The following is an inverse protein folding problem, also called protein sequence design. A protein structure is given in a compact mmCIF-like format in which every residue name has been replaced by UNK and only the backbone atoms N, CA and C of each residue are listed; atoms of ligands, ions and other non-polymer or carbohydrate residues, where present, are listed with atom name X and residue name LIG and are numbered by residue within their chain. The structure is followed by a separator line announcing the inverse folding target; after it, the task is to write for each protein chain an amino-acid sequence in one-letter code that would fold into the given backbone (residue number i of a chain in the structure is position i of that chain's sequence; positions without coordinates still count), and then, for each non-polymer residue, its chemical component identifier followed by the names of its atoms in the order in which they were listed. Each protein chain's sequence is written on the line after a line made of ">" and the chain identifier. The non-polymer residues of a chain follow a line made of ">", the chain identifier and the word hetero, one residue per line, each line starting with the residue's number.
data_IF_601828368118
#
_entry.id   IF_601828368118
#
_cell.length_a   1.000
_cell.length_b   1.000
_cell.length_c   1.000
_cell.angle_alpha   90.00
_cell.angle_beta   90.00
_cell.angle_gamma   90.00
#
_symmetry.space_group_name_H-M   'P 1'
#
loop_
_entity.id
_entity.type
_entity.pdbx_description
1 polymer ?
#
# COMPACT_ATOMS: atom_id res chain seq x y z
N UNK A 1 7.27 -11.28 -19.11
CA UNK A 1 7.31 -11.94 -20.26
C UNK A 1 6.26 -13.45 -19.78
N UNK A 2 5.25 -13.00 -20.56
CA UNK A 2 4.19 -14.32 -21.11
C UNK A 2 4.73 -15.55 -22.20
N UNK A 3 4.92 -16.68 -22.41
CA UNK A 3 5.70 -17.30 -23.76
C UNK A 3 6.70 -16.70 -24.51
N UNK A 4 7.55 -15.28 -23.84
CA UNK A 4 8.73 -15.06 -24.37
C UNK A 4 7.86 -13.96 -24.73
N UNK A 5 7.07 -13.54 -25.02
CA UNK A 5 6.35 -11.83 -25.48
C UNK A 5 6.14 -11.10 -24.15
N UNK A 6 6.12 -9.98 -24.57
CA UNK A 6 5.54 -8.63 -24.06
C UNK A 6 4.47 -8.19 -24.39
N UNK A 7 3.32 -8.16 -23.41
CA UNK A 7 2.05 -7.69 -23.55
C UNK A 7 1.88 -6.63 -22.94
N UNK A 8 2.71 -5.84 -22.21
CA UNK A 8 2.47 -4.59 -21.53
C UNK A 8 3.87 -3.73 -21.13
N UNK A 9 3.90 -2.46 -21.02
CA UNK A 9 4.69 -1.48 -20.48
C UNK A 9 4.61 -1.25 -19.12
N UNK A 10 5.43 -1.69 -18.01
CA UNK A 10 5.36 -1.19 -16.81
C UNK A 10 5.56 0.78 -16.84
N UNK A 11 4.20 0.76 -16.25
CA UNK A 11 3.76 2.55 -16.06
C UNK A 11 4.81 3.23 -14.50
N UNK A 12 4.43 2.64 -13.66
CA UNK A 12 4.99 3.01 -12.68
C UNK A 12 4.25 1.60 -11.47
N UNK A 13 5.38 1.70 -10.32
CA UNK A 13 5.41 0.75 -9.21
C UNK A 13 4.81 1.37 -7.82
N UNK A 14 4.70 0.44 -7.30
CA UNK A 14 3.95 1.09 -5.97
C UNK A 14 4.27 -0.24 -4.89
N UNK A 15 4.32 0.16 -3.82
CA UNK A 15 4.38 -0.76 -2.36
C UNK A 15 3.57 -0.23 -1.20
N UNK A 16 2.92 -1.17 -0.12
CA UNK A 16 2.24 -0.64 0.76
C UNK A 16 3.31 -0.20 2.10
N UNK A 17 3.23 0.65 2.79
CA UNK A 17 3.86 0.70 4.08
C UNK A 17 3.03 1.51 4.80
N UNK A 18 2.93 1.50 5.96
CA UNK A 18 2.75 2.42 7.29
C UNK A 18 2.38 4.14 7.45
N UNK A 19 1.88 4.94 7.14
CA UNK A 19 1.50 5.98 7.49
C UNK A 19 1.12 6.44 9.29
N UNK A 20 2.29 6.98 9.92
CA UNK A 20 1.66 7.39 11.45
C UNK A 20 1.54 8.37 11.18
N UNK A 21 0.68 9.39 12.39
CA UNK A 21 0.56 10.73 12.85
C UNK A 21 1.57 10.66 13.79
N UNK A 22 2.88 11.61 13.56
CA UNK A 22 3.90 11.98 14.24
C UNK A 22 3.89 12.52 15.65
N UNK A 23 2.82 13.92 15.32
CA UNK A 23 1.85 14.45 17.11
C UNK A 23 1.71 13.22 17.95
N UNK A 24 0.93 12.49 17.60
CA UNK A 24 -0.05 11.50 18.25
C UNK A 24 1.49 10.27 18.90
N UNK A 25 2.41 9.89 18.26
CA UNK A 25 3.25 9.06 18.46
C UNK A 25 3.62 9.71 19.67
N UNK A 26 4.33 10.66 19.36
CA UNK A 26 5.33 11.47 20.20
C UNK A 26 4.32 11.79 21.73
N UNK A 27 3.08 12.50 21.67
CA UNK A 27 2.13 12.71 23.01
C UNK A 27 2.33 11.46 23.62
N UNK A 28 2.05 10.33 22.53
CA UNK A 28 1.67 8.91 24.05
C UNK A 28 3.06 8.55 24.08
N UNK A 29 4.22 8.41 23.29
CA UNK A 29 5.31 7.72 23.76
C UNK A 29 5.48 6.73 22.92
N UNK A 30 4.57 6.46 21.84
CA UNK A 30 4.85 5.18 20.95
C UNK A 30 5.84 5.60 19.86
N UNK A 31 7.03 4.41 19.76
CA UNK A 31 7.84 4.20 19.27
C UNK A 31 6.90 3.78 17.49
N UNK A 32 7.87 4.15 16.86
CA UNK A 32 7.49 3.36 14.65
C UNK A 32 7.38 2.05 15.18
N UNK A 33 6.42 1.54 15.34
CA UNK A 33 5.86 -0.09 15.08
C UNK A 33 6.86 -0.99 14.10
N UNK A 34 7.50 -1.88 14.51
CA UNK A 34 8.38 -2.32 13.08
C UNK A 34 7.69 -4.13 13.31
N UNK A 35 6.81 -4.26 13.89
CA UNK A 35 6.48 -5.88 14.36
C UNK A 35 4.95 -5.77 14.38
N UNK A 36 4.46 -7.45 14.34
CA UNK A 36 3.39 -7.60 14.06
C UNK A 36 2.70 -6.74 15.86
N UNK A 37 3.57 -7.41 16.96
CA UNK A 37 3.32 -7.10 18.01
C UNK A 37 3.23 -5.89 18.60
N UNK A 38 4.62 -4.88 18.08
CA UNK A 38 4.60 -3.62 18.64
C UNK A 38 3.30 -3.09 17.84
N UNK A 39 2.67 -2.69 16.57
CA UNK A 39 1.54 -2.59 16.04
C UNK A 39 0.51 -2.56 16.70
N UNK A 40 0.38 -4.01 17.34
CA UNK A 40 -0.91 -4.30 18.70
C UNK A 40 -0.82 -3.47 19.27
N UNK A 41 0.66 -3.80 19.87
CA UNK A 41 0.44 -2.52 21.45
C UNK A 41 0.32 -1.33 21.27
N UNK A 42 0.49 -0.58 19.96
CA UNK A 42 0.49 0.97 19.66
C UNK A 42 -0.99 1.45 19.44
N UNK A 43 -1.26 0.54 18.71
CA UNK A 43 -3.05 0.39 18.41
C UNK A 43 -4.21 0.43 19.82
N UNK A 44 -3.42 -0.10 20.81
CA UNK A 44 -4.43 -0.49 21.76
C UNK A 44 -3.68 0.80 22.70
N UNK A 45 -2.77 1.34 22.72
CA UNK A 45 -2.37 2.63 23.35
C UNK A 45 -3.12 3.80 23.18
N UNK A 46 -3.01 3.83 21.77
CA UNK A 46 -3.84 4.83 21.11
C UNK A 46 -5.29 4.69 21.21
N UNK A 47 -5.83 3.78 21.81
CA UNK A 47 -7.19 3.67 21.67
C UNK A 47 -7.70 3.89 23.12
N UNK A 48 -6.64 3.30 23.96
CA UNK A 48 -7.09 3.66 25.65
C UNK A 48 -6.57 5.51 25.70
N UNK A 49 -5.81 6.11 25.08
CA UNK A 49 -6.29 7.26 25.13
C UNK A 49 -7.18 7.96 24.57
N UNK A 50 -8.08 7.07 24.07
CA UNK A 50 -9.47 7.37 23.42
C UNK A 50 -9.16 8.29 21.95
N UNK A 51 -8.15 7.37 21.28
CA UNK A 51 -7.66 7.96 19.31
C UNK A 51 -8.06 6.58 19.22
N UNK A 52 -8.39 6.97 17.53
CA UNK A 52 -8.26 5.65 16.30
C UNK A 52 -7.05 4.65 16.39
N UNK A 53 -7.09 3.71 15.79
CA UNK A 53 -5.87 2.51 15.48
C UNK A 53 -5.95 3.02 14.43
N UNK A 54 -5.91 2.03 12.97
CA UNK A 54 -5.82 2.06 11.70
C UNK A 54 -6.59 2.18 10.97
N UNK A 55 -6.69 2.88 9.93
CA UNK A 55 -7.39 3.22 8.48
C UNK A 55 -6.83 2.41 7.06
N UNK A 56 -7.57 1.77 6.41
CA UNK A 56 -6.86 0.87 5.15
C UNK A 56 -8.27 0.75 4.37
N UNK A 57 -8.02 0.88 3.44
CA UNK A 57 -8.92 0.65 1.72
C UNK A 57 -9.71 -0.54 2.28
N UNK A 58 -10.94 -0.70 1.97
CA UNK A 58 -11.55 -2.41 2.24
C UNK A 58 -11.63 -2.91 0.67
N UNK A 59 -10.64 -3.54 0.97
CA UNK A 59 -9.83 -4.33 0.21
C UNK A 59 -8.66 -5.60 0.41
N UNK A 60 -8.92 -6.74 0.03
CA UNK A 60 -7.93 -7.69 0.24
C UNK A 60 -6.50 -7.33 -0.20
N UNK A 61 -6.52 -6.04 -0.96
CA UNK A 61 -5.24 -5.76 -1.43
C UNK A 61 -4.38 -5.22 0.10
N UNK A 62 -5.30 -4.37 1.00
CA UNK A 62 -4.51 -3.71 1.90
C UNK A 62 -4.20 -5.25 2.87
N UNK A 63 -4.41 -6.05 3.09
CA UNK A 63 -4.50 -7.63 3.94
C UNK A 63 -3.14 -8.63 3.07
N UNK A 64 -2.74 -8.52 2.30
CA UNK A 64 -1.99 -8.93 1.41
C UNK A 64 -0.45 -9.52 2.37
N UNK A 65 -0.12 -8.11 2.44
CA UNK A 65 1.43 -8.14 3.10
C UNK A 65 1.94 -9.14 4.49
N UNK A 66 0.49 -8.74 5.58
CA UNK A 66 0.09 -10.08 6.31
C UNK A 66 0.76 -11.12 6.01
N UNK A 67 -0.02 -11.98 4.83
CA UNK A 67 0.24 -13.54 4.65
C UNK A 67 1.67 -13.15 3.93
N UNK A 68 2.00 -12.71 3.21
CA UNK A 68 3.63 -13.07 3.04
C UNK A 68 4.47 -12.85 3.93
N UNK A 69 4.24 -11.79 5.00
CA UNK A 69 4.99 -11.47 6.63
C UNK A 69 5.22 -13.02 7.17
N UNK A 70 3.80 -13.35 6.93
CA UNK A 70 3.72 -14.68 7.50
C UNK A 70 3.88 -15.98 7.06
N UNK A 71 5.53 -16.04 5.72
CA UNK A 71 5.22 -16.72 4.81
C UNK A 71 4.62 -17.60 4.16
N UNK A 72 2.84 -17.12 3.79
CA UNK A 72 2.01 -17.68 3.23
C UNK A 72 2.10 -17.31 1.94
N UNK A 73 2.52 -18.00 0.68
CA UNK A 73 1.83 -17.59 -1.05
C UNK A 73 0.62 -17.19 -0.72
N UNK A 74 0.16 -16.71 -1.50
CA UNK A 74 -1.17 -16.34 -1.65
C UNK A 74 -1.67 -17.27 -2.67
N UNK A 75 -0.51 -17.31 -3.92
CA UNK A 75 -0.51 -18.03 -5.02
C UNK A 75 0.23 -18.89 -5.18
N UNK A 76 0.76 -20.70 -4.91
CA UNK A 76 1.47 -21.35 -5.69
C UNK A 76 1.43 -21.24 -7.45
N UNK A 77 2.90 -20.75 -7.91
CA UNK A 77 3.07 -21.05 -9.29
C UNK A 77 4.01 -22.25 -9.58
N UNK A 78 4.62 -22.80 -8.74
CA UNK A 78 5.68 -23.77 -8.93
C UNK A 78 5.31 -25.05 -10.00
N UNK A 79 3.83 -24.99 -10.23
CA UNK A 79 3.32 -26.08 -11.12
C UNK A 79 2.41 -25.08 -12.75
N UNK A 80 2.32 -26.66 -13.85
CA UNK A 80 1.62 -25.67 -14.64
C UNK A 80 0.22 -24.90 -14.34
N UNK A 81 -0.06 -25.44 -13.49
CA UNK A 81 -1.26 -24.35 -13.11
C UNK A 81 -1.20 -23.90 -11.82
N UNK A 82 -1.69 -22.56 -12.07
CA UNK A 82 -1.27 -21.42 -10.11
C UNK A 82 -2.68 -22.39 -9.33
N UNK A 83 -1.97 -22.19 -8.02
CA UNK A 83 -2.68 -23.02 -7.04
C UNK A 83 -3.18 -21.72 -6.17
N UNK A 84 -4.26 -21.27 -5.39
CA UNK A 84 -4.82 -20.50 -4.25
C UNK A 84 -4.24 -21.45 -3.23
N UNK A 85 -3.21 -21.26 -2.62
CA UNK A 85 -2.92 -21.59 -0.91
C UNK A 85 -2.51 -21.14 -0.21
N UNK A 86 -3.47 -20.16 0.04
CA UNK A 86 -3.46 -19.28 1.68
C UNK A 86 -4.81 -20.29 2.44
N UNK A 87 -4.83 -21.22 2.32
CA UNK A 87 -5.73 -21.78 3.29
C UNK A 87 -4.87 -23.25 3.89
N UNK A 88 -3.71 -22.81 4.59
CA UNK A 88 -2.71 -23.49 5.23
C UNK A 88 -2.31 -22.79 6.69
N UNK A 89 -1.65 -23.19 7.66
CA UNK A 89 -1.31 -22.72 8.87
C UNK A 89 -0.72 -21.27 9.26
N UNK A 90 -0.27 -21.02 8.43
CA UNK A 90 0.69 -20.09 8.08
C UNK A 90 -0.64 -18.70 7.73
N UNK A 91 -1.12 -19.18 6.78
CA UNK A 91 -2.07 -18.60 6.50
C UNK A 91 -3.47 -17.79 7.53
N UNK A 92 -4.20 -18.83 8.14
CA UNK A 92 -4.58 -18.85 9.30
C UNK A 92 -4.69 -18.30 10.30
N UNK A 93 -3.00 -18.34 10.58
CA UNK A 93 -2.32 -17.27 11.93
C UNK A 93 -2.08 -15.81 11.41
N UNK A 94 -1.85 -15.44 9.82
CA UNK A 94 -2.20 -14.22 9.44
C UNK A 94 -3.20 -13.50 9.55
N UNK A 95 -4.34 -14.31 9.09
CA UNK A 95 -5.91 -14.06 9.39
C UNK A 95 -6.13 -13.98 10.79
N UNK A 96 -5.71 -14.64 11.30
CA UNK A 96 -6.41 -14.61 13.19
C UNK A 96 -5.94 -13.14 13.60
N UNK A 97 -4.87 -12.86 13.17
CA UNK A 97 -3.59 -11.07 13.50
C UNK A 97 -5.20 -10.30 12.52
N UNK A 98 -5.14 -10.16 11.34
CA UNK A 98 -5.94 -9.82 10.79
C UNK A 98 -7.67 -9.29 11.34
N UNK A 99 -7.78 -10.64 12.03
CA UNK A 99 -8.99 -10.78 12.62
C UNK A 99 -9.03 -10.13 14.25
N UNK A 100 -8.14 -10.13 14.69
CA UNK A 100 -7.51 -9.70 16.17
C UNK A 100 -7.52 -8.17 16.35
N UNK A 101 -6.96 -7.82 15.42
CA UNK A 101 -6.80 -5.91 15.21
C UNK A 101 -8.37 -5.69 15.06
N UNK A 102 -8.88 -6.01 14.05
CA UNK A 102 -10.42 -5.93 13.81
C UNK A 102 -11.17 -5.83 15.21
N UNK A 103 -11.55 -7.23 15.63
CA UNK A 103 -12.36 -7.43 16.86
C UNK A 103 -12.15 -6.17 18.32
N UNK A 104 -10.39 -6.24 18.21
CA UNK A 104 -9.97 -5.02 19.50
C UNK A 104 -10.66 -4.08 18.68
N UNK A 105 -11.31 -3.60 17.68
CA UNK A 105 -11.17 -1.91 17.17
C UNK A 105 -10.04 -1.63 16.71
N UNK A 106 -9.12 -2.06 16.58
CA UNK A 106 -7.80 -1.80 15.99
C UNK A 106 -8.47 -1.28 14.50
N UNK A 107 -9.34 -1.20 13.93
CA UNK A 107 -9.40 -0.86 12.74
C UNK A 107 -10.56 0.39 12.95
N UNK A 108 -10.53 1.61 12.62
CA UNK A 108 -11.30 2.63 13.09
C UNK A 108 -12.82 2.45 12.69
N UNK A 109 -13.92 3.21 13.20
CA UNK A 109 -15.41 3.05 12.68
C UNK A 109 -14.87 3.00 11.58
N UNK A 110 -14.91 4.53 10.86
CA UNK A 110 -15.05 4.86 9.28
C UNK A 110 -14.31 3.76 8.62
N UNK A 111 -13.71 2.54 8.92
CA UNK A 111 -13.44 1.49 7.95
C UNK A 111 -14.59 1.25 7.47
N UNK A 112 -15.67 1.07 8.28
CA UNK A 112 -16.69 0.32 7.47
C UNK A 112 -17.07 0.81 6.59
N UNK A 113 -17.06 2.42 6.17
CA UNK A 113 -17.70 3.21 4.82
C UNK A 113 -15.91 3.21 4.18
N UNK A 114 -15.04 2.42 4.82
CA UNK A 114 -14.13 2.62 4.12
C UNK A 114 -13.72 1.86 2.02
N UNK A 115 -14.72 2.38 1.57
CA UNK A 115 -15.00 1.67 -0.21
C UNK A 115 -14.25 2.66 -0.93
N UNK A 116 -14.25 3.92 -0.29
CA UNK A 116 -12.95 4.42 -1.54
C UNK A 116 -11.80 4.95 -1.06
N UNK A 117 -10.78 5.52 -1.48
CA UNK A 117 -9.55 6.22 -1.35
C UNK A 117 -9.53 7.18 -0.24
N UNK A 118 -10.53 8.05 -1.02
CA UNK A 118 -10.62 9.33 -0.60
C UNK A 118 -11.32 8.82 1.06
N UNK A 119 -12.45 8.31 1.26
CA UNK A 119 -12.41 8.35 2.95
C UNK A 119 -11.45 7.73 3.69
N UNK A 120 -10.30 6.89 3.02
CA UNK A 120 -9.36 6.55 4.03
C UNK A 120 -8.57 7.84 4.19
N UNK A 121 -8.43 8.72 3.22
CA UNK A 121 -7.69 9.66 3.50
C UNK A 121 -7.97 10.81 4.26
N UNK A 122 -9.34 11.16 4.02
CA UNK A 122 -10.53 11.89 5.04
C UNK A 122 -9.94 10.97 6.25
N UNK A 123 -9.74 9.96 7.10
CA UNK A 123 -10.40 9.59 8.14
C UNK A 123 -8.66 9.72 8.67
N UNK A 124 -7.93 10.12 8.04
CA UNK A 124 -6.17 9.85 8.22
C UNK A 124 -5.81 10.97 8.53
N UNK A 125 -6.47 12.42 7.90
CA UNK A 125 -6.28 13.62 7.63
C UNK A 125 -6.83 14.08 8.33
N UNK A 126 -8.27 13.56 9.09
CA UNK A 126 -8.58 14.17 10.14
C UNK A 126 -8.36 14.34 12.03
N UNK A 127 -7.48 13.02 11.97
CA UNK A 127 -7.13 12.64 12.84
C UNK A 127 -7.68 11.57 13.24
N UNK A 128 -8.97 10.82 12.97
CA UNK A 128 -9.42 9.79 13.27
C UNK A 128 -8.61 8.40 13.67
N UNK A 129 -7.89 8.22 12.75
CA UNK A 129 -6.75 7.43 12.72
C UNK A 129 -5.45 7.67 13.12
N UNK A 130 -4.95 6.83 13.84
CA UNK A 130 -3.14 7.03 14.49
C UNK A 130 -2.07 6.42 13.32
N UNK A 131 -2.54 4.92 12.48
CA UNK A 131 -2.58 4.94 11.28
C UNK A 131 -2.72 4.68 10.23
N UNK A 132 -2.11 5.00 8.82
CA UNK A 132 -2.90 4.21 7.78
C UNK A 132 -1.98 3.16 6.94
N UNK A 133 -2.63 2.28 6.80
CA UNK A 133 -1.94 1.23 5.62
C UNK A 133 -2.29 1.69 4.61
N UNK A 134 -1.36 2.32 3.51
CA UNK A 134 -1.55 2.43 2.11
C UNK A 134 -0.12 2.23 1.70
N UNK A 135 -0.23 3.04 0.16
CA UNK A 135 0.95 2.99 -0.63
C UNK A 135 1.26 4.50 -0.83
N UNK A 136 2.28 4.95 -1.68
CA UNK A 136 2.69 6.05 -2.23
C UNK A 136 1.54 7.03 -2.52
N UNK A 137 0.81 6.76 -3.10
CA UNK A 137 -0.26 7.28 -3.35
C UNK A 137 -1.35 8.08 -2.77
N UNK A 138 -1.12 7.77 -1.46
CA UNK A 138 -2.20 7.92 -0.01
C UNK A 138 -0.98 9.54 0.41
N UNK A 139 -0.11 9.97 0.03
CA UNK A 139 0.66 11.27 0.12
C UNK A 139 -0.15 12.23 -0.25
N UNK A 140 -0.26 12.25 -1.58
CA UNK A 140 -1.25 13.26 -2.14
C UNK A 140 -2.25 13.36 -1.81
N UNK A 141 -3.27 12.36 -1.45
CA UNK A 141 -4.73 11.97 -0.81
C UNK A 141 -4.64 12.69 0.60
N UNK A 142 -3.49 12.73 1.29
CA UNK A 142 -3.43 13.26 2.84
C UNK A 142 -3.25 14.59 2.86
N UNK A 143 -2.35 14.82 1.50
CA UNK A 143 -1.82 16.69 1.72
C UNK A 143 -3.06 17.07 0.95
N UNK A 144 -3.65 17.08 0.43
CA UNK A 144 -5.12 17.49 -0.06
C UNK A 144 -6.02 18.07 0.45
N UNK A 145 -6.21 16.96 1.52
CA UNK A 145 -7.10 17.12 2.63
C UNK A 145 -6.61 18.04 3.77
N UNK A 146 -5.72 17.80 4.53
CA UNK A 146 -4.33 18.19 5.62
C UNK A 146 -3.05 18.88 4.95
N UNK A 147 -3.00 19.80 4.50
CA UNK A 147 -1.82 19.87 4.09
C UNK A 147 -0.54 20.29 5.41
N UNK A 148 -0.87 20.72 5.98
CA UNK A 148 -0.28 21.06 7.63
C UNK A 148 -0.29 19.72 8.61
N UNK A 149 -0.60 18.81 8.18
CA UNK A 149 -0.65 17.49 8.87
C UNK A 149 0.68 16.81 9.27
N UNK A 150 1.29 16.40 10.74
CA UNK A 150 2.37 16.34 10.56
C UNK A 150 2.01 14.44 10.48
N UNK A 151 3.20 13.60 9.44
CA UNK A 151 2.81 12.42 9.43
C UNK A 151 4.11 11.81 8.97
N UNK A 152 4.59 10.35 9.53
CA UNK A 152 5.38 9.99 9.00
C UNK A 152 5.11 8.34 7.75
N UNK A 153 5.96 7.89 7.26
CA UNK A 153 5.92 7.07 6.50
C UNK A 153 7.42 5.87 6.94
N UNK A 154 6.44 4.81 7.48
CA UNK A 154 7.50 3.66 7.57
C UNK A 154 7.41 2.23 6.70
N UNK A 155 8.67 1.70 6.59
CA UNK A 155 8.00 0.11 6.02
C UNK A 155 7.18 -0.55 6.99
N UNK A 156 6.47 -1.58 6.04
CA UNK A 156 5.58 -2.36 6.68
C UNK A 156 5.85 -3.40 7.84
N UNK A 157 5.02 -2.93 9.21
CA UNK A 157 5.61 -4.43 9.86
C UNK A 157 6.01 -5.77 9.51
N UNK A 158 7.04 -6.04 10.34
CA UNK A 158 7.31 -7.53 9.93
C UNK A 158 6.27 -8.42 10.85
N UNK A 159 6.19 -10.16 10.41
CA UNK A 159 5.67 -10.97 11.45
C UNK A 159 6.92 -11.61 11.48
N UNK A 160 7.03 -12.79 10.59
CA UNK A 160 8.38 -14.27 10.71
C UNK A 160 9.37 -13.38 9.67
N UNK A 161 8.60 -13.00 8.79
CA UNK A 161 9.61 -11.99 7.72
C UNK A 161 9.41 -10.75 7.32
N UNK A 162 10.20 -9.68 6.80
CA UNK A 162 10.19 -8.70 6.04
C UNK A 162 9.88 -8.86 4.52
N UNK A 163 7.89 -8.36 4.81
CA UNK A 163 7.41 -8.50 2.99
C UNK A 163 6.37 -7.34 3.21
N UNK A 164 6.17 -6.66 1.77
CA UNK A 164 4.93 -6.28 1.37
C UNK A 164 4.48 -6.35 -0.23
N UNK A 165 3.77 -6.10 -0.75
CA UNK A 165 3.42 -6.20 -1.66
C UNK A 165 3.83 -5.59 -2.97
N UNK A 166 4.41 -5.61 -3.52
CA UNK A 166 4.35 -4.61 -4.65
C UNK A 166 3.39 -4.53 -5.62
N UNK A 167 3.00 -3.78 -5.73
CA UNK A 167 1.75 -3.38 -7.36
C UNK A 167 2.49 -2.68 -8.20
N UNK A 168 1.44 -1.37 -9.15
CA UNK A 168 1.91 -0.63 -10.18
C UNK A 168 1.06 -1.18 -11.31
N UNK A 169 1.09 -0.13 -12.23
CA UNK A 169 0.23 -0.15 -13.55
C UNK A 169 0.78 -0.52 -14.45
N UNK A 170 0.28 -0.92 -15.58
CA UNK A 170 0.86 -1.12 -17.11
C UNK A 170 0.39 -0.37 -17.98
N UNK A 171 0.34 0.41 -19.10
CA UNK A 171 0.52 0.71 -20.34
C UNK A 171 0.22 -0.36 -21.49
N UNK A 172 -0.90 -0.71 -22.33
CA UNK A 172 -1.40 -1.97 -22.90
C UNK A 172 -2.30 -1.15 -24.11
N UNK A 173 -1.76 -2.35 -25.07
CA UNK A 173 -2.46 -1.48 -26.70
C UNK A 173 -3.72 -2.74 -26.57
N UNK A 174 -4.88 -2.02 -26.54
CA UNK A 174 -6.12 -2.75 -26.78
C UNK A 174 -6.29 -3.59 -28.21
N UNK A 175 -6.35 -4.71 -28.68
CA UNK A 175 -6.50 -5.58 -29.46
C UNK A 175 -7.11 -5.30 -30.90
N UNK A 176 -8.28 -4.69 -30.29
CA UNK A 176 -9.33 -3.63 -31.43
C UNK A 176 -8.35 -2.02 -32.09
N UNK A 177 -7.46 -1.58 -31.26
CA UNK A 177 -6.73 -0.29 -31.81
C UNK A 177 -6.25 -0.50 -33.21
N UNK A 178 -6.52 0.76 -33.85
CA UNK A 178 -7.28 0.82 -34.93
C UNK A 178 -5.03 1.43 -35.75
N UNK A 179 -4.72 2.05 -35.08
CA UNK A 179 -3.58 2.37 -35.27
C UNK A 179 -2.56 1.82 -33.89
N UNK A 180 -2.06 1.10 -33.94
CA UNK A 180 -1.20 0.29 -32.49
C UNK A 180 0.31 0.70 -32.77
N UNK A 181 0.60 1.30 -33.87
CA UNK A 181 2.15 1.60 -33.81
C UNK A 181 2.38 3.18 -33.54
N UNK A 182 0.74 3.99 -33.64
CA UNK A 182 0.64 5.37 -32.96
C UNK A 182 0.52 5.57 -31.72
N UNK A 183 -0.47 4.32 -30.92
CA UNK A 183 -0.55 3.80 -29.39
C UNK A 183 0.88 3.51 -28.63
N UNK A 184 1.93 2.79 -29.45
CA UNK A 184 3.38 2.45 -29.42
C UNK A 184 4.12 3.29 -28.83
N UNK A 185 4.13 4.57 -29.91
CA UNK A 185 4.90 5.59 -29.58
C UNK A 185 4.41 6.91 -28.55
N UNK A 186 3.02 6.64 -28.44
CA UNK A 186 2.59 7.57 -27.25
C UNK A 186 2.69 6.71 -25.82
N UNK A 187 2.93 5.40 -26.08
CA UNK A 187 3.88 4.76 -24.44
C UNK A 187 5.14 4.73 -24.18
N UNK A 188 5.70 5.04 -25.88
CA UNK A 188 7.22 5.07 -25.37
C UNK A 188 7.22 6.77 -24.49
N UNK A 189 6.28 7.77 -25.05
CA UNK A 189 6.87 9.01 -25.41
C UNK A 189 6.49 9.57 -23.40
N UNK A 190 5.01 8.73 -23.20
CA UNK A 190 4.44 8.86 -21.47
C UNK A 190 5.74 7.94 -21.05
N UNK A 191 6.54 7.10 -21.19
CA UNK A 191 7.60 6.28 -20.17
C UNK A 191 8.82 6.91 -20.39
N UNK A 192 8.92 8.13 -21.14
CA UNK A 192 10.18 8.99 -21.71
C UNK A 192 10.89 9.71 -19.87
N UNK A 193 11.44 10.49 -20.28
CA UNK A 193 12.23 11.30 -18.83
C UNK A 193 10.93 12.18 -18.75
N UNK A 194 10.70 12.73 -20.28
CA UNK A 194 9.51 13.95 -19.73
C UNK A 194 8.20 13.56 -19.65
N UNK A 195 7.78 12.34 -20.07
CA UNK A 195 6.38 11.62 -20.15
C UNK A 195 6.56 11.47 -18.08
N UNK A 196 7.26 10.84 -17.66
CA UNK A 196 7.39 10.49 -16.45
C UNK A 196 7.68 11.37 -15.55
N UNK A 197 8.44 12.40 -15.78
CA UNK A 197 8.46 13.69 -14.96
C UNK A 197 7.24 14.44 -14.57
N UNK A 198 5.89 14.65 -15.87
CA UNK A 198 4.72 14.88 -15.36
C UNK A 198 4.35 13.99 -14.61
N UNK A 199 3.81 12.42 -14.81
CA UNK A 199 3.69 11.72 -14.04
C UNK A 199 3.97 11.25 -12.57
N UNK A 200 4.90 11.53 -12.29
CA UNK A 200 5.93 11.44 -11.19
C UNK A 200 5.68 12.93 -9.84
N UNK A 201 4.57 13.87 -10.59
CA UNK A 201 4.18 14.85 -9.45
C UNK A 201 2.79 14.82 -8.81
N UNK A 202 2.31 13.23 -9.07
CA UNK A 202 1.27 12.60 -8.27
C UNK A 202 1.76 11.50 -7.20
N UNK A 203 3.17 11.83 -6.88
CA UNK A 203 3.73 10.75 -5.75
C UNK A 203 4.20 9.64 -6.16
N UNK A 204 3.96 9.36 -7.41
CA UNK A 204 4.06 7.49 -7.77
C UNK A 204 5.64 7.63 -8.48
N UNK A 205 6.32 5.58 -7.72
CA UNK A 205 7.33 6.02 -8.39
C UNK A 205 7.53 5.43 -9.64
N UNK A 206 8.44 5.94 -10.10
CA UNK A 206 8.63 5.48 -11.60
C UNK A 206 8.75 4.08 -12.16
N UNK A 207 8.53 3.10 -13.14
CA UNK A 207 9.32 1.87 -13.24
C UNK A 207 10.44 1.90 -14.29
N UNK A 208 11.06 2.85 -14.57
CA UNK A 208 12.24 3.37 -14.91
C UNK A 208 13.24 3.06 -13.89
N UNK A 209 14.20 2.50 -14.62
CA UNK A 209 15.29 1.58 -14.08
C UNK A 209 16.34 2.74 -13.95
N UNK A 210 16.57 3.99 -14.66
CA UNK A 210 17.40 5.04 -14.41
C UNK A 210 16.37 6.69 -13.66
N UNK A 211 15.50 5.96 -13.08
CA UNK A 211 14.80 6.98 -12.16
C UNK A 211 15.20 6.91 -11.20
N UNK A 212 15.92 8.47 -10.71
CA UNK A 212 16.06 8.63 -9.19
C UNK A 212 15.17 8.63 -8.08
N UNK A 213 15.53 8.01 -7.39
CA UNK A 213 14.11 7.59 -6.53
C UNK A 213 14.40 8.63 -4.95
N UNK A 214 15.26 9.35 -5.32
CA UNK A 214 15.49 10.69 -4.06
C UNK A 214 14.40 11.77 -4.45
N UNK A 215 14.02 11.73 -5.79
CA UNK A 215 12.91 12.54 -6.08
C UNK A 215 11.47 12.27 -5.07
N UNK A 216 11.00 11.33 -4.73
CA UNK A 216 10.07 10.74 -3.96
C UNK A 216 9.89 11.64 -2.71
N UNK A 217 10.76 11.65 -1.80
CA UNK A 217 11.17 11.99 -0.92
C UNK A 217 10.89 13.96 -0.88
N UNK A 218 10.06 14.38 -1.40
CA UNK A 218 9.83 15.75 -1.57
C UNK A 218 8.84 15.85 -0.58
#
# INVERSE_FOLDING_TARGET
>A
KFEGKYYSVPWYMDCTGLYYNTERLDELGIDVPTTWEELSDAVDKAKEAGYGGIITYQSAYAFYSFFYQNECPVIDTSGDVPKVVIDNEEGKEAWNYICDLISKGGLVESFKEATTWDKVYESFANGEATFLLGGDWCSTGVENINPDMDYGIAPMVKGKTEATILGGWTWNINVNCKNPELAYDLIQYLNSEKGDSIMSVEGKASARKDYDLSLIHI
#
